data_IF_532095994211
#
_entry.id   IF_532095994211
#
_cell.length_a   1.000
_cell.length_b   1.000
_cell.length_c   1.000
_cell.angle_alpha   90.00
_cell.angle_beta   90.00
_cell.angle_gamma   90.00
#
_symmetry.space_group_name_H-M   'P 1'
#
loop_
_entity.id
_entity.type
_entity.pdbx_description
1 polymer ?
#
# COMPACT_ATOMS: atom_id res chain seq x y z
N UNK A 1 -7.76 11.46 9.13
CA UNK A 1 -7.44 10.47 8.27
C UNK A 1 -5.90 9.68 8.34
N UNK A 2 -6.34 8.57 7.66
CA UNK A 2 -5.52 7.59 7.83
C UNK A 2 -3.84 7.26 6.68
N UNK A 3 -3.95 8.29 6.36
CA UNK A 3 -2.79 7.76 4.63
C UNK A 3 -2.52 8.84 3.75
N UNK A 4 -1.87 8.52 2.83
CA UNK A 4 -1.38 9.86 1.97
C UNK A 4 -2.19 8.99 0.26
N UNK A 5 -2.64 9.80 -0.01
CA UNK A 5 -2.75 9.63 -1.43
C UNK A 5 -2.76 10.08 -2.85
N UNK A 6 -1.24 9.35 -3.35
CA UNK A 6 -0.21 9.70 -4.11
C UNK A 6 -0.96 9.31 -5.22
N UNK A 7 -1.46 10.57 -6.16
CA UNK A 7 -2.07 10.68 -7.21
C UNK A 7 -0.85 10.67 -8.66
N UNK A 8 -1.65 8.66 -9.55
CA UNK A 8 -0.77 8.91 -10.52
C UNK A 8 -1.70 8.22 -11.75
N UNK A 9 -1.64 8.35 -12.87
CA UNK A 9 -2.40 7.73 -13.80
C UNK A 9 -3.08 5.94 -13.54
N UNK A 10 -3.69 5.88 -14.25
CA UNK A 10 -3.70 4.30 -14.09
C UNK A 10 -2.53 3.40 -14.76
N UNK A 11 -2.53 2.52 -14.36
CA UNK A 11 -0.95 2.07 -14.73
C UNK A 11 0.02 1.95 -14.32
N UNK A 12 0.42 2.93 -13.55
CA UNK A 12 1.50 3.50 -12.97
C UNK A 12 1.92 2.38 -11.87
N UNK A 13 3.17 2.22 -12.35
CA UNK A 13 3.48 0.80 -11.14
C UNK A 13 3.31 1.46 -9.44
N UNK A 14 3.74 0.57 -9.03
CA UNK A 14 3.60 0.82 -7.16
C UNK A 14 4.75 -0.40 -6.44
N UNK A 15 5.92 0.41 -6.29
CA UNK A 15 6.86 -0.47 -5.48
C UNK A 15 6.81 -0.49 -4.31
N UNK A 16 7.20 -1.82 -3.64
CA UNK A 16 7.09 -1.87 -2.11
C UNK A 16 8.00 -0.64 -1.30
N UNK A 17 7.24 -0.71 -0.62
CA UNK A 17 8.72 0.64 0.38
C UNK A 17 9.76 0.22 0.78
N UNK A 18 9.34 -0.50 1.22
CA UNK A 18 10.53 -1.80 2.08
C UNK A 18 10.30 -3.24 1.80
N UNK A 19 11.56 -4.12 2.26
CA UNK A 19 11.07 -4.91 2.20
C UNK A 19 10.64 -6.29 3.11
N UNK A 20 10.04 -6.86 3.23
CA UNK A 20 9.33 -7.60 4.05
C UNK A 20 7.94 -9.02 3.91
N UNK A 21 7.17 -9.36 4.37
CA UNK A 21 6.02 -10.76 3.58
C UNK A 21 4.78 -9.81 3.25
N UNK A 22 4.51 -10.26 2.34
CA UNK A 22 2.86 -9.89 1.61
C UNK A 22 2.06 -11.20 2.64
N UNK A 23 1.20 -9.97 3.37
CA UNK A 23 0.30 -11.27 4.47
C UNK A 23 -1.02 -10.52 3.85
N UNK A 24 -1.24 -9.61 2.74
CA UNK A 24 -3.05 -9.59 2.21
C UNK A 24 -2.28 -9.00 0.78
N UNK A 25 -3.00 -9.65 -0.22
CA UNK A 25 -3.34 -9.27 -1.48
C UNK A 25 -4.28 -9.93 -2.46
N UNK A 26 -5.32 -8.87 -2.30
CA UNK A 26 -6.39 -8.70 -3.08
C UNK A 26 -7.64 -8.02 -3.09
N UNK A 27 -8.81 -8.66 -3.16
CA UNK A 27 -9.93 -7.44 -3.46
C UNK A 27 -10.76 -7.55 -2.04
N UNK A 28 -10.34 -6.04 -1.13
CA UNK A 28 -11.38 -5.20 0.08
C UNK A 28 -12.59 -4.87 -0.26
N UNK A 29 -13.88 -5.66 -0.12
CA UNK A 29 -14.91 -4.12 -0.36
C UNK A 29 -15.18 -3.75 0.28
N UNK A 30 -15.97 -2.35 -0.13
CA UNK A 30 -16.20 -1.21 0.56
C UNK A 30 -17.08 -1.72 2.27
N UNK A 31 -17.71 -2.87 1.97
CA UNK A 31 -18.96 -3.25 3.19
C UNK A 31 -17.84 -3.56 4.54
N UNK A 32 -16.70 -4.18 4.04
CA UNK A 32 -15.26 -4.93 5.34
C UNK A 32 -15.22 -3.54 6.01
N UNK A 33 -15.15 -2.38 5.48
CA UNK A 33 -15.26 -1.07 6.84
C UNK A 33 -14.07 -0.24 5.85
N UNK A 34 -12.72 -0.57 4.98
CA UNK A 34 -12.05 0.28 4.20
C UNK A 34 -12.55 0.50 2.95
N UNK A 35 -13.10 -0.06 1.76
CA UNK A 35 -13.55 0.33 0.87
C UNK A 35 -11.96 0.40 -0.08
N UNK A 36 -11.04 -0.65 0.32
CA UNK A 36 -9.81 -0.28 -0.52
C UNK A 36 -9.81 -0.77 -2.09
N UNK A 37 -10.41 -1.58 -2.05
CA UNK A 37 -10.77 -2.24 -3.73
C UNK A 37 -9.81 -3.05 -3.62
N UNK A 38 -8.61 -3.34 -4.94
CA UNK A 38 -7.28 -4.24 -4.58
C UNK A 38 -6.16 -3.89 -3.91
N UNK A 39 -6.16 -4.05 -2.93
CA UNK A 39 -4.92 -3.62 -2.19
C UNK A 39 -3.82 -5.07 -1.72
N UNK A 40 -2.71 -4.39 -1.20
CA UNK A 40 -1.65 -5.32 -0.39
C UNK A 40 -1.31 -4.90 0.53
N UNK A 41 -1.36 -5.15 1.66
CA UNK A 41 -0.33 -4.91 3.04
C UNK A 41 0.65 -6.32 3.13
N UNK A 42 1.75 -5.43 3.30
CA UNK A 42 3.34 -5.64 3.41
C UNK A 42 3.47 -5.78 5.15
N UNK A 43 4.15 -7.13 5.88
CA UNK A 43 4.70 -6.56 7.38
C UNK A 43 6.06 -6.28 6.80
N UNK A 44 6.44 -5.69 8.03
CA UNK A 44 8.13 -4.83 7.54
C UNK A 44 8.72 -6.22 8.84
N UNK A 45 8.11 -6.37 9.51
CA UNK A 45 8.68 -6.83 10.68
C UNK A 45 8.75 -5.55 11.72
N UNK A 46 9.00 -5.78 13.25
CA UNK A 46 9.06 -4.79 14.52
C UNK A 46 7.78 -3.64 14.46
N UNK A 47 6.71 -4.80 14.07
CA UNK A 47 5.54 -3.86 14.22
C UNK A 47 5.28 -3.20 12.95
N UNK A 48 5.70 -3.00 12.03
CA UNK A 48 5.75 -2.17 10.82
C UNK A 48 4.83 -3.04 10.04
N UNK A 49 4.02 -2.37 9.20
CA UNK A 49 3.27 -2.50 8.08
C UNK A 49 2.64 -1.49 6.98
N UNK A 50 2.82 -1.44 5.67
CA UNK A 50 2.01 -0.64 4.78
C UNK A 50 1.63 -1.22 4.08
N UNK A 51 0.32 -0.24 3.68
CA UNK A 51 -0.83 -0.55 3.20
C UNK A 51 -0.94 0.59 1.42
N UNK A 52 -1.25 -0.42 0.35
CA UNK A 52 -1.54 0.00 -0.95
C UNK A 52 -2.59 -0.59 -1.01
N UNK A 53 -3.71 0.62 -1.45
CA UNK A 53 -5.03 0.45 -2.04
C UNK A 53 -5.08 1.06 -3.00
N UNK A 54 -6.67 0.85 -3.29
CA UNK A 54 -6.84 1.24 -4.97
C UNK A 54 -6.22 0.58 -6.05
N UNK A 55 -5.41 -0.72 -6.04
CA UNK A 55 -4.73 -1.00 -7.28
C UNK A 55 -5.75 -1.56 -8.19
N UNK A 56 -5.23 -1.12 -9.76
CA UNK A 56 -5.74 -1.46 -10.84
C UNK A 56 -5.27 -3.21 -10.86
N UNK A 57 -4.47 -3.76 -10.32
CA UNK A 57 -4.07 -4.75 -10.49
C UNK A 57 -2.70 -5.62 -9.38
N UNK A 58 -2.90 -6.41 -9.28
CA UNK A 58 -1.66 -7.23 -8.47
C UNK A 58 -0.62 -8.20 -9.11
N UNK A 59 0.33 -8.09 -8.19
CA UNK A 59 1.26 -9.18 -8.85
C UNK A 59 2.11 -9.39 -7.89
N UNK A 60 1.77 -9.74 -6.78
CA UNK A 60 2.24 -10.50 -5.74
C UNK A 60 0.89 -11.27 -5.11
N UNK A 61 1.27 -12.22 -4.04
CA UNK A 61 -0.02 -12.58 -3.30
C UNK A 61 0.49 -12.92 -2.06
N UNK A 62 -0.41 -13.15 -1.06
CA UNK A 62 -0.20 -13.22 0.55
C UNK A 62 0.68 -14.41 0.43
N UNK A 63 1.94 -13.82 1.44
CA UNK A 63 2.94 -15.00 1.99
C UNK A 63 4.17 -15.01 1.10
N UNK A 64 4.05 -13.73 -0.09
CA UNK A 64 5.31 -13.85 -0.83
C UNK A 64 6.21 -13.29 0.03
N UNK A 65 7.75 -13.13 -0.59
CA UNK A 65 8.63 -11.86 0.17
C UNK A 65 8.81 -10.87 -0.80
N UNK A 66 9.13 -9.62 -0.79
CA UNK A 66 9.47 -8.36 -1.30
C UNK A 66 10.11 -8.19 -0.91
N UNK A 67 11.38 -7.26 -1.79
CA UNK A 67 12.55 -6.50 -1.70
C UNK A 67 11.82 -4.71 -1.58
N UNK A 68 12.58 -4.43 -0.73
CA UNK A 68 12.64 -2.95 -0.98
C UNK A 68 12.64 -2.34 -2.75
N UNK A 69 11.64 -1.65 -3.55
CA UNK A 69 12.02 -1.17 -4.53
C UNK A 69 11.17 -2.66 -5.20
N UNK A 70 10.76 -3.53 -4.93
CA UNK A 70 10.11 -4.49 -5.94
C UNK A 70 8.23 -4.06 -6.31
N UNK A 71 8.24 -4.24 -7.74
CA UNK A 71 7.01 -3.83 -8.07
C UNK A 71 5.75 -5.02 -7.61
N UNK A 72 5.10 -4.40 -7.21
CA UNK A 72 3.79 -4.65 -6.20
C UNK A 72 2.56 -4.96 -6.94
N UNK A 73 2.60 -3.72 -7.73
CA UNK A 73 0.71 -3.77 -8.47
C UNK A 73 1.17 -2.48 -9.48
N UNK A 74 -0.39 -2.07 -9.40
CA UNK A 74 -0.15 -0.81 -10.46
C UNK A 74 -1.77 0.06 -9.94
N UNK A 75 -1.46 1.16 -10.48
CA UNK A 75 -2.33 2.28 -9.69
C UNK A 75 -3.72 2.51 -10.87
N UNK A 76 -4.92 2.38 -9.63
CA UNK A 76 -5.62 2.44 -10.25
C UNK A 76 -7.07 3.00 -9.57
N UNK A 77 -7.68 2.90 -9.12
CA UNK A 77 -9.41 3.56 -8.84
C UNK A 77 -10.28 2.53 -8.00
N UNK A 78 -10.00 1.48 -8.21
CA UNK A 78 -10.81 0.29 -7.57
C UNK A 78 -10.85 0.49 -6.06
N UNK A 79 -12.57 -0.20 -5.68
CA UNK A 79 -12.93 0.02 -4.34
C UNK A 79 -13.70 1.53 -4.23
N UNK A 80 -13.45 2.05 -2.64
CA UNK A 80 -14.47 3.17 -2.77
C UNK A 80 -13.61 4.92 -3.32
N UNK A 81 -13.17 4.88 -4.69
CA UNK A 81 -12.15 5.88 -4.61
C UNK A 81 -13.00 6.83 -6.15
N UNK A 82 -12.57 8.35 -6.11
CA UNK A 82 -13.09 8.75 -6.97
C UNK A 82 -12.31 9.03 -7.75
N UNK A 83 -11.33 8.48 -7.77
CA UNK A 83 -10.36 8.68 -9.22
C UNK A 83 -8.78 7.74 -8.88
N UNK A 84 -8.00 8.09 -9.90
CA UNK A 84 -6.84 7.19 -9.78
C UNK A 84 -5.86 7.73 -9.10
N UNK A 85 -5.78 6.93 -7.75
CA UNK A 85 -4.16 7.07 -6.78
C UNK A 85 -3.79 6.14 -5.78
N UNK A 86 -2.54 5.84 -5.42
CA UNK A 86 -2.32 4.68 -4.44
C UNK A 86 -3.07 5.40 -3.15
N UNK A 87 -3.67 4.76 -2.29
CA UNK A 87 -3.85 5.09 -0.75
C UNK A 87 -2.78 4.44 -0.48
N UNK A 88 -1.89 5.08 0.50
CA UNK A 88 -0.45 4.31 1.21
C UNK A 88 -0.84 4.72 2.77
N UNK A 89 -0.52 3.84 3.81
CA UNK A 89 -1.01 4.00 4.65
C UNK A 89 1.18 2.99 5.27
N UNK A 90 1.68 3.77 6.56
CA UNK A 90 2.45 3.38 7.31
C UNK A 90 1.83 3.21 8.47
N UNK A 91 1.33 1.79 9.24
CA UNK A 91 1.40 1.77 10.43
C UNK A 91 2.64 0.73 11.49
N UNK A 92 2.22 1.17 12.74
CA UNK A 92 2.91 0.66 13.61
C UNK A 92 2.33 -0.28 14.48
N UNK A 93 2.11 -1.54 15.19
CA UNK A 93 1.61 -1.92 16.05
C UNK A 93 0.12 -1.77 15.83
N UNK A 94 -0.28 -1.89 14.88
CA UNK A 94 -1.91 -1.71 14.16
C UNK A 94 -1.81 0.03 13.85
N UNK A 95 -1.65 1.12 14.40
CA UNK A 95 -1.71 2.25 14.41
C UNK A 95 -1.04 3.07 13.53
N UNK A 96 -1.49 4.00 13.21
CA UNK A 96 -1.44 4.33 11.97
C UNK A 96 -0.44 5.70 12.35
N UNK A 97 0.82 5.76 11.11
CA UNK A 97 1.96 6.68 11.62
C UNK A 97 1.94 7.76 10.01
N UNK A 98 2.07 8.57 10.70
CA UNK A 98 2.12 9.97 9.17
C UNK A 98 3.18 9.32 8.82
N UNK A 99 3.47 9.08 7.16
CA UNK A 99 4.74 9.05 6.65
C UNK A 99 6.09 9.92 6.65
N UNK A 100 5.69 11.07 7.00
CA UNK A 100 6.62 11.96 6.87
C UNK A 100 7.51 11.55 8.18
N UNK A 101 6.75 11.02 9.53
CA UNK A 101 7.91 10.67 10.28
C UNK A 101 8.83 9.36 10.53
N UNK A 102 8.19 8.52 9.25
CA UNK A 102 9.25 7.69 9.00
C UNK A 102 10.18 8.23 7.67
N UNK A 103 9.77 8.39 6.91
CA UNK A 103 10.45 8.70 5.52
C UNK A 103 11.07 10.19 5.48
N UNK A 104 11.35 10.82 6.23
CA UNK A 104 11.84 12.00 6.66
C UNK A 104 12.93 11.88 6.15
N UNK A 105 13.48 12.45 5.32
CA UNK A 105 14.90 13.13 5.20
C UNK A 105 15.68 12.39 4.41
N UNK A 106 16.64 11.32 4.52
CA UNK A 106 17.97 11.13 3.42
C UNK A 106 17.57 9.76 3.00
N UNK A 107 16.63 9.45 3.35
CA UNK A 107 16.15 8.71 2.84
C UNK A 107 15.03 8.08 1.41
N UNK A 108 14.11 9.56 1.43
CA UNK A 108 13.71 9.68 -0.21
C UNK A 108 14.02 10.44 -0.52
N UNK A 109 14.66 10.82 -0.80
CA UNK A 109 15.48 12.07 -1.58
C UNK A 109 15.99 11.36 -2.57
#
# INVERSE_FOLDING_TARGET
HKGVDICAAAGTPIYASAGGTVTKAGYNKAGAGTGYGYSIIINHGNGYTTVYAHCLSLVVHAGQTVKQGQLIGYVGSTGRSSGNHCHFEIRRNGSYIAPQNVFNRSKYR
#
